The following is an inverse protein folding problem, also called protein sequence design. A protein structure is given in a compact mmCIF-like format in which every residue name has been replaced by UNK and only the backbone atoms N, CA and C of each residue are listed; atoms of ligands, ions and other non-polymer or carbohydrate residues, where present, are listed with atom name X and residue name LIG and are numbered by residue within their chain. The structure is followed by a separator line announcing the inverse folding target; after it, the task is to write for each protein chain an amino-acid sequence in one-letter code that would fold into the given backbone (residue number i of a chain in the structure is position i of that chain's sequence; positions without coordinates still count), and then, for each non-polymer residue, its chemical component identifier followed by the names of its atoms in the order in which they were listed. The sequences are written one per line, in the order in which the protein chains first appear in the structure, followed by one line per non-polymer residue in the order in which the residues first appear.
data_IF_025505912368
#
_entry.id   IF_025505912368
#
_cell.length_a   1.000
_cell.length_b   1.000
_cell.length_c   1.000
_cell.angle_alpha   90.00
_cell.angle_beta   90.00
_cell.angle_gamma   90.00
#
_symmetry.space_group_name_H-M   'P 1'
#
loop_
_entity.id
_entity.type
_entity.pdbx_description
1 polymer ?
#
# COMPACT_ATOMS: atom_id res chain seq x y z
N UNK A 1 2.57 25.82 -0.80
CA UNK A 1 3.06 25.73 0.37
C UNK A 1 4.22 25.07 0.50
N UNK A 2 4.53 24.35 0.12
CA UNK A 2 6.55 24.17 0.30
C UNK A 2 7.42 25.36 -0.10
N UNK A 3 7.13 25.96 -1.03
CA UNK A 3 7.76 27.29 -1.30
C UNK A 3 7.57 28.63 -0.32
N UNK A 4 6.90 28.43 0.82
CA UNK A 4 6.26 29.56 1.46
C UNK A 4 6.83 28.61 2.96
N UNK A 5 6.83 27.13 3.04
CA UNK A 5 7.51 26.81 4.80
C UNK A 5 8.79 26.62 4.52
N UNK A 6 9.42 26.34 3.46
CA UNK A 6 11.08 26.27 3.41
C UNK A 6 11.45 27.50 2.41
N UNK A 7 12.22 28.19 3.12
CA UNK A 7 12.25 29.60 2.21
C UNK A 7 13.84 29.56 2.12
N UNK A 8 14.24 28.91 2.98
CA UNK A 8 15.95 28.45 3.25
C UNK A 8 16.49 27.44 2.12
N UNK A 9 15.42 26.76 1.34
CA UNK A 9 16.01 25.99 0.22
C UNK A 9 15.57 24.06 0.44
N UNK A 10 14.61 23.67 -0.67
CA UNK A 10 14.30 22.06 -0.14
C UNK A 10 14.88 21.66 -1.07
N UNK A 11 15.04 20.21 -1.36
CA UNK A 11 15.36 19.60 -2.42
C UNK A 11 13.91 18.22 -2.67
N UNK A 12 13.78 17.93 -3.90
CA UNK A 12 12.47 17.21 -4.26
C UNK A 12 12.70 15.31 -4.33
N UNK A 13 12.67 15.05 -3.07
CA UNK A 13 13.28 13.70 -3.21
C UNK A 13 12.24 12.63 -4.08
N UNK A 14 10.88 12.66 -4.15
CA UNK A 14 9.78 12.26 -4.77
C UNK A 14 8.42 13.16 -4.95
N UNK A 15 8.10 13.10 -6.07
CA UNK A 15 6.85 13.65 -5.94
C UNK A 15 6.08 13.05 -7.90
N UNK A 16 6.13 11.97 -7.18
CA UNK A 16 5.22 11.36 -8.76
C UNK A 16 3.82 10.13 -8.12
N UNK A 17 3.15 10.04 -8.85
CA UNK A 17 1.81 9.68 -8.55
C UNK A 17 2.08 8.33 -7.97
N UNK A 18 1.27 7.65 -6.63
CA UNK A 18 0.97 6.88 -6.53
C UNK A 18 -0.40 5.50 -7.18
N UNK A 19 -0.96 6.34 -7.63
CA UNK A 19 -2.22 5.43 -8.70
C UNK A 19 -2.27 6.42 -10.01
N UNK A 20 -2.19 5.21 -11.00
CA UNK A 20 -2.47 6.21 -12.27
C UNK A 20 -2.57 4.75 -13.19
N UNK A 21 -2.92 4.71 -14.18
CA UNK A 21 -2.94 3.96 -15.60
C UNK A 21 -1.96 3.78 -16.11
N UNK A 22 -0.72 2.78 -16.34
CA UNK A 22 0.35 2.47 -16.72
C UNK A 22 0.30 2.37 -18.17
N UNK A 23 -0.39 1.16 -18.75
CA UNK A 23 -0.68 1.44 -19.99
C UNK A 23 -2.30 0.60 -20.11
N UNK A 24 -2.69 0.19 -20.97
CA UNK A 24 -4.13 -0.34 -21.67
C UNK A 24 -4.44 -1.53 -20.48
N UNK A 25 -3.55 -2.51 -20.19
CA UNK A 25 -3.72 -3.53 -19.32
C UNK A 25 -2.99 -3.40 -17.92
N UNK A 26 -2.27 -2.33 -17.54
CA UNK A 26 -1.93 -2.06 -16.05
C UNK A 26 -2.21 -0.93 -15.55
N UNK A 27 -2.75 -0.90 -14.07
CA UNK A 27 -3.00 0.17 -13.68
C UNK A 27 -2.42 -0.10 -12.32
N UNK A 28 -2.12 0.87 -11.52
CA UNK A 28 -1.68 0.59 -9.93
C UNK A 28 -2.34 1.68 -9.15
N UNK A 29 -2.95 1.25 -8.19
CA UNK A 29 -3.99 1.18 -7.18
C UNK A 29 -3.44 0.99 -5.88
N UNK A 30 -3.30 2.24 -5.04
CA UNK A 30 -3.10 2.28 -3.71
C UNK A 30 -1.64 1.73 -3.72
N UNK A 31 -0.63 2.02 -4.81
CA UNK A 31 0.85 1.49 -4.75
C UNK A 31 1.57 2.50 -5.62
N UNK A 32 2.73 2.72 -5.18
CA UNK A 32 3.91 3.33 -5.67
C UNK A 32 4.68 2.24 -6.99
N UNK A 33 4.42 2.91 -7.94
CA UNK A 33 5.09 2.23 -9.02
C UNK A 33 6.62 2.16 -9.08
N UNK A 34 7.11 1.31 -9.29
CA UNK A 34 8.95 1.50 -8.81
C UNK A 34 9.58 1.28 -10.36
N UNK A 35 8.77 1.07 -11.66
CA UNK A 35 9.06 0.23 -13.01
C UNK A 35 9.99 2.22 -13.21
N UNK A 36 11.65 2.24 -13.28
CA UNK A 36 11.85 3.43 -13.93
C UNK A 36 11.71 3.31 -15.49
N UNK A 37 11.28 2.82 -16.06
CA UNK A 37 11.36 2.46 -17.25
C UNK A 37 10.18 3.09 -17.93
N UNK A 38 8.95 3.69 -16.79
CA UNK A 38 7.69 4.37 -17.00
C UNK A 38 8.12 5.53 -17.16
N UNK A 39 7.61 6.56 -17.97
CA UNK A 39 8.39 7.71 -18.12
C UNK A 39 7.36 8.88 -17.00
N UNK A 40 6.77 8.37 -16.06
CA UNK A 40 5.50 8.89 -15.19
C UNK A 40 6.52 8.97 -14.03
N UNK A 41 8.02 7.60 -14.01
CA UNK A 41 8.78 7.97 -12.89
C UNK A 41 9.72 8.28 -13.28
N UNK A 42 9.92 9.53 -12.21
CA UNK A 42 11.40 10.13 -11.99
C UNK A 42 12.47 9.87 -11.11
N UNK A 43 12.26 8.98 -9.97
CA UNK A 43 12.89 9.19 -8.87
C UNK A 43 12.74 7.29 -8.93
N UNK A 44 14.26 6.81 -8.26
CA UNK A 44 13.96 5.34 -7.58
C UNK A 44 13.80 5.17 -6.49
N UNK A 45 13.87 6.86 -5.69
CA UNK A 45 13.63 6.96 -3.85
C UNK A 45 12.20 6.91 -3.80
N UNK A 46 11.60 5.89 -2.98
CA UNK A 46 10.09 6.27 -2.80
C UNK A 46 9.76 6.73 -0.88
N UNK A 47 8.66 7.73 -0.40
CA UNK A 47 8.62 7.66 0.75
C UNK A 47 7.28 7.12 0.95
N UNK A 48 7.40 5.73 2.05
CA UNK A 48 6.33 5.51 3.00
C UNK A 48 6.09 6.24 4.05
N UNK A 49 5.22 7.16 4.61
CA UNK A 49 4.89 7.52 5.49
C UNK A 49 3.75 6.96 6.35
N UNK A 50 3.63 7.07 7.34
CA UNK A 50 2.64 6.06 8.59
C UNK A 50 1.83 6.78 8.82
N UNK A 51 2.06 7.31 9.76
CA UNK A 51 1.42 8.00 10.55
C UNK A 51 2.33 9.68 11.17
N UNK A 52 2.28 10.65 11.43
CA UNK A 52 2.51 11.92 12.14
C UNK A 52 3.37 11.97 13.38
N UNK A 53 3.20 10.85 14.41
CA UNK A 53 4.06 10.42 15.25
C UNK A 53 4.97 9.89 15.64
N UNK A 54 5.05 8.91 14.31
CA UNK A 54 6.08 8.06 13.84
C UNK A 54 7.08 7.90 12.25
N UNK A 55 8.30 7.24 12.90
CA UNK A 55 8.72 7.56 11.66
C UNK A 55 8.35 7.20 10.33
N UNK A 56 8.81 8.45 9.27
CA UNK A 56 8.79 7.65 8.01
C UNK A 56 10.24 7.01 7.14
N UNK A 57 9.60 6.35 6.36
CA UNK A 57 10.89 5.80 5.42
C UNK A 57 10.97 5.89 3.94
N UNK A 58 12.31 6.00 3.38
CA UNK A 58 12.70 6.11 1.89
C UNK A 58 13.16 4.55 1.47
N UNK A 59 12.60 4.35 0.62
CA UNK A 59 12.94 2.62 -0.13
C UNK A 59 13.04 2.86 -1.44
N UNK A 60 14.09 2.19 -1.61
CA UNK A 60 14.67 2.09 -3.14
C UNK A 60 13.52 1.41 -3.49
N UNK A 61 13.14 1.25 -5.05
CA UNK A 61 11.88 0.45 -5.62
C UNK A 61 13.03 -0.16 -6.62
N UNK A 62 12.12 -1.86 -6.55
CA UNK A 62 12.73 -3.01 -7.10
C UNK A 62 11.66 -3.67 -7.59
N UNK A 63 11.94 -4.93 -8.75
CA UNK A 63 11.32 -6.17 -9.28
C UNK A 63 11.21 -6.65 -8.19
N UNK A 64 9.86 -7.23 -7.63
CA UNK A 64 9.74 -7.78 -6.96
C UNK A 64 8.41 -9.24 -6.88
N UNK A 65 7.72 -9.73 -5.66
CA UNK A 65 7.24 -11.12 -5.95
C UNK A 65 7.72 -12.04 -6.79
N UNK A 66 9.20 -12.32 -6.42
CA UNK A 66 10.00 -13.50 -6.54
C UNK A 66 9.12 -14.38 -6.34
N UNK A 67 9.73 -15.86 -6.95
CA UNK A 67 8.72 -17.27 -7.17
C UNK A 67 9.12 -17.91 -5.36
N UNK A 68 9.89 -17.27 -4.99
CA UNK A 68 10.03 -17.48 -3.41
C UNK A 68 9.06 -16.71 -2.45
N UNK A 69 9.06 -15.33 -2.50
CA UNK A 69 7.67 -14.18 -2.30
C UNK A 69 6.62 -15.26 -2.25
N UNK A 70 6.17 -15.86 -3.49
CA UNK A 70 5.21 -16.52 -4.32
C UNK A 70 4.46 -17.58 -3.44
N UNK A 71 5.68 -18.39 -3.47
CA UNK A 71 5.31 -19.64 -2.48
C UNK A 71 5.19 -19.61 -0.83
N UNK A 72 6.18 -18.54 -0.78
CA UNK A 72 5.57 -18.18 0.45
C UNK A 72 4.19 -17.87 1.02
N UNK A 73 3.99 -17.04 0.32
CA UNK A 73 2.63 -16.30 0.66
C UNK A 73 1.04 -17.76 -0.56
N UNK A 74 1.71 -18.50 -0.89
CA UNK A 74 0.52 -19.80 -1.09
C UNK A 74 -0.30 -19.22 -2.56
N UNK A 75 0.63 -18.23 -3.28
CA UNK A 75 0.26 -17.92 -4.87
C UNK A 75 0.89 -18.38 -5.95
N UNK A 76 2.33 -19.13 -5.94
CA UNK A 76 2.78 -19.37 -6.69
C UNK A 76 2.28 -20.92 -7.57
N UNK A 77 1.51 -21.82 -7.31
CA UNK A 77 1.06 -22.91 -8.06
C UNK A 77 -0.32 -22.35 -8.82
N UNK A 78 -1.20 -21.36 -8.18
CA UNK A 78 -2.16 -20.74 -8.98
C UNK A 78 -1.93 -19.31 -9.82
N UNK A 79 -0.43 -19.14 -9.53
CA UNK A 79 -0.04 -18.07 -10.83
C UNK A 79 0.72 -18.97 -12.28
N UNK A 80 0.73 -20.42 -11.69
CA UNK A 80 1.55 -20.88 -12.88
C UNK A 80 0.14 -21.60 -13.59
N UNK A 81 -1.12 -21.78 -12.87
CA UNK A 81 -2.20 -22.10 -13.88
C UNK A 81 -2.87 -21.47 -14.53
N UNK A 82 -2.91 -19.88 -13.97
CA UNK A 82 -3.40 -18.86 -14.50
C UNK A 82 -2.42 -18.27 -15.23
N UNK A 83 -1.26 -18.61 -15.65
CA UNK A 83 -0.48 -18.14 -16.93
C UNK A 83 -0.03 -17.10 -16.45
N UNK A 84 0.25 -16.25 -15.03
CA UNK A 84 0.44 -15.06 -14.96
C UNK A 84 1.74 -15.05 -14.16
N UNK A 85 2.99 -16.05 -14.01
CA UNK A 85 3.90 -16.39 -13.16
C UNK A 85 5.42 -14.86 -13.60
N UNK A 86 4.81 -15.10 -15.01
CA UNK A 86 6.45 -13.68 -15.64
C UNK A 86 5.22 -12.09 -15.57
N UNK A 87 4.19 -12.23 -15.07
CA UNK A 87 3.43 -10.59 -15.24
C UNK A 87 3.81 -10.06 -13.23
N UNK A 88 3.82 -11.51 -12.51
CA UNK A 88 3.70 -11.50 -11.17
C UNK A 88 5.31 -11.23 -10.82
N UNK A 89 6.15 -11.85 -11.50
CA UNK A 89 7.59 -11.77 -10.90
C UNK A 89 8.41 -10.54 -11.35
N UNK A 90 7.96 -9.82 -12.58
CA UNK A 90 8.51 -8.51 -13.12
C UNK A 90 7.24 -7.47 -12.22
N UNK A 91 6.36 -8.01 -11.53
CA UNK A 91 5.61 -6.79 -10.51
C UNK A 91 6.97 -5.52 -10.38
N UNK A 92 6.40 -4.30 -10.08
CA UNK A 92 7.28 -2.99 -9.73
C UNK A 92 6.70 -2.62 -8.24
N UNK A 93 6.32 -3.01 -7.54
CA UNK A 93 5.25 -2.46 -6.74
C UNK A 93 6.09 -1.73 -4.80
N UNK A 94 5.49 -0.85 -4.40
CA UNK A 94 5.66 -0.52 -3.24
C UNK A 94 4.35 0.06 -2.61
N UNK A 95 4.35 -0.41 -0.99
CA UNK A 95 3.59 0.39 -0.46
C UNK A 95 3.58 2.00 -0.33
N UNK A 96 2.28 2.52 -0.90
CA UNK A 96 2.24 3.93 -0.78
C UNK A 96 2.26 4.99 0.72
N UNK A 97 2.00 4.40 1.56
CA UNK A 97 1.48 4.62 2.76
C UNK A 97 1.24 3.62 3.94
N UNK A 98 0.66 3.96 5.05
CA UNK A 98 0.45 3.44 6.47
C UNK A 98 -0.43 2.43 6.31
N UNK A 99 -1.48 2.64 5.75
CA UNK A 99 -2.62 1.92 5.42
C UNK A 99 -3.62 1.95 6.80
N UNK A 100 -4.50 1.49 6.36
CA UNK A 100 -6.07 1.34 7.08
C UNK A 100 -6.44 -0.02 7.83
N UNK A 101 -6.47 -0.02 9.24
CA UNK A 101 -7.00 -0.57 9.72
C UNK A 101 -8.49 -0.34 10.75
N UNK A 102 -9.38 -1.49 10.95
CA UNK A 102 -10.65 -1.37 11.62
C UNK A 102 -10.18 -1.95 12.51
N UNK A 103 -10.77 -1.42 14.33
CA UNK A 103 -10.17 -1.72 15.44
C UNK A 103 -10.88 -3.43 15.79
N UNK A 104 -12.37 -3.40 15.14
CA UNK A 104 -12.91 -4.60 15.06
C UNK A 104 -13.47 -5.48 14.01
N UNK A 105 -12.94 -5.10 13.27
CA UNK A 105 -13.37 -5.83 11.74
C UNK A 105 -12.06 -6.50 11.59
N UNK A 106 -11.92 -7.89 11.34
CA UNK A 106 -10.81 -8.71 10.83
C UNK A 106 -10.50 -8.82 9.80
N UNK A 107 -12.01 -9.39 8.65
CA UNK A 107 -12.13 -9.70 7.35
C UNK A 107 -13.11 -9.86 6.98
N UNK A 108 -13.31 -9.17 5.40
CA UNK A 108 -14.83 -9.09 4.71
C UNK A 108 -14.89 -11.12 4.18
N UNK A 109 -16.33 -11.34 4.71
CA UNK A 109 -16.72 -12.76 4.64
C UNK A 109 -17.50 -13.08 3.36
N UNK A 110 -18.12 -12.16 2.66
CA UNK A 110 -19.19 -11.95 2.12
C UNK A 110 -19.99 -10.76 1.87
N UNK A 111 -20.37 -10.66 0.76
CA UNK A 111 -21.04 -9.28 0.15
C UNK A 111 -22.44 -9.33 -0.37
N UNK A 112 -22.94 -9.29 0.19
CA UNK A 112 -24.89 -9.18 0.35
C UNK A 112 -24.91 -7.80 -0.94
N UNK A 113 -25.53 -8.04 -1.72
CA UNK A 113 -26.30 -7.11 -2.70
C UNK A 113 -27.89 -6.72 -2.65
N UNK A 114 -28.32 -5.90 -2.12
CA UNK A 114 -29.77 -5.21 -2.32
C UNK A 114 -30.55 -4.02 -2.84
N UNK A 115 -31.05 -4.36 -4.01
CA UNK A 115 -31.06 -3.12 -4.74
C UNK A 115 -30.24 -2.46 -5.40
N UNK A 116 -29.86 -0.91 -5.41
CA UNK A 116 -28.70 -0.56 -5.34
C UNK A 116 -27.32 0.00 -4.68
N UNK A 117 -27.88 -0.96 -3.18
CA UNK A 117 -26.75 -1.00 -2.61
C UNK A 117 -25.99 -2.49 -1.78
N UNK A 118 -24.52 -2.18 -2.07
CA UNK A 118 -24.10 -3.43 -1.42
C UNK A 118 -23.63 -3.44 0.61
N UNK A 119 -23.64 -4.28 0.89
CA UNK A 119 -23.30 -4.45 2.24
C UNK A 119 -22.21 -5.54 2.70
N UNK A 120 -21.25 -5.19 3.33
CA UNK A 120 -20.12 -6.35 3.39
C UNK A 120 -20.43 -6.95 4.59
N UNK A 121 -20.44 -8.03 4.69
CA UNK A 121 -20.77 -8.85 6.15
C UNK A 121 -18.97 -9.31 6.30
N UNK A 122 -18.87 -8.75 7.62
CA UNK A 122 -17.55 -9.04 8.41
C UNK A 122 -17.61 -9.97 9.54
N UNK A 123 -16.37 -10.57 9.46
CA UNK A 123 -15.21 -11.17 11.02
C UNK A 123 -15.51 -10.32 11.66
N UNK A 124 -15.51 -10.12 13.59
CA UNK A 124 -14.69 -9.73 14.52
C UNK A 124 -13.49 -9.98 14.61
N UNK A 125 -12.58 -9.11 15.05
CA UNK A 125 -11.00 -9.70 15.64
C UNK A 125 -11.19 -10.54 16.45
N UNK A 126 -11.87 -9.71 17.98
CA UNK A 126 -12.10 -11.10 19.33
C UNK A 126 -13.26 -11.88 19.13
N UNK A 127 -14.29 -11.91 17.94
CA UNK A 127 -15.42 -12.90 18.51
C UNK A 127 -15.55 -13.40 16.61
N UNK A 128 -15.04 -14.19 16.07
CA UNK A 128 -15.35 -14.36 14.86
C UNK A 128 -16.67 -15.39 14.87
N UNK A 129 -17.33 -15.66 15.63
CA UNK A 129 -18.60 -16.21 15.32
C UNK A 129 -19.57 -15.38 15.15
N UNK A 130 -19.11 -14.31 15.66
CA UNK A 130 -20.20 -12.85 15.48
C UNK A 130 -19.65 -12.04 13.97
N UNK A 131 -21.06 -11.14 13.14
CA UNK A 131 -20.80 -11.01 12.71
C UNK A 131 -21.09 -9.43 12.55
N UNK A 132 -20.25 -8.49 11.59
CA UNK A 132 -21.02 -7.07 11.66
C UNK A 132 -20.86 -6.60 10.19
N UNK A 133 -22.26 -6.08 9.69
CA UNK A 133 -22.72 -6.09 8.25
C UNK A 133 -22.07 -4.31 8.16
N UNK A 134 -21.84 -4.11 7.23
CA UNK A 134 -21.38 -2.94 6.98
C UNK A 134 -21.78 -2.16 5.47
N UNK A 135 -22.32 -0.95 5.36
CA UNK A 135 -22.64 -0.27 4.21
C UNK A 135 -21.56 0.86 3.67
N UNK A 136 -21.04 1.37 4.66
CA UNK A 136 -20.75 2.73 4.19
C UNK A 136 -19.28 2.46 5.26
N UNK A 137 -17.70 2.09 4.81
CA UNK A 137 -16.57 2.56 5.25
C UNK A 137 -16.00 3.46 5.42
N UNK A 138 -16.89 4.92 4.75
CA UNK A 138 -16.56 6.40 5.08
C UNK A 138 -16.31 6.97 6.60
N UNK A 139 -17.64 5.95 6.63
CA UNK A 139 -18.12 6.95 8.28
C UNK A 139 -17.15 6.10 9.69
N UNK A 140 -16.94 4.98 9.56
CA UNK A 140 -15.95 4.18 10.09
C UNK A 140 -14.65 4.90 10.85
N UNK A 141 -14.79 4.52 12.29
CA UNK A 141 -12.82 4.83 12.78
C UNK A 141 -12.56 3.79 12.39
N UNK A 142 -11.38 4.31 12.21
CA UNK A 142 -9.65 3.28 11.44
C UNK A 142 -8.91 4.01 12.27
N UNK A 143 -8.07 3.32 12.62
CA UNK A 143 -6.52 3.02 12.99
C UNK A 143 -5.04 3.11 11.58
N UNK A 144 -4.16 3.56 11.77
CA UNK A 144 -3.28 2.93 10.57
C UNK A 144 -2.77 1.53 10.98
N UNK A 145 -1.77 0.83 10.50
CA UNK A 145 -1.30 -0.30 10.69
C UNK A 145 0.37 -0.45 11.09
N UNK A 146 0.57 1.01 11.30
CA UNK A 146 2.13 1.82 11.64
C UNK A 146 2.96 1.24 11.06
N UNK A 147 3.82 0.45 12.35
CA UNK A 147 5.38 -0.09 11.12
C UNK A 147 4.98 -1.38 10.94
N UNK A 148 3.81 -2.34 10.69
CA UNK A 148 3.78 -3.10 10.09
C UNK A 148 3.52 -3.14 8.88
N UNK A 149 3.42 -2.02 8.14
CA UNK A 149 3.50 -1.85 6.55
C UNK A 149 4.95 -2.27 6.29
N UNK A 150 6.10 -1.34 7.25
CA UNK A 150 7.30 -1.28 6.80
C UNK A 150 8.18 -2.86 7.34
N UNK A 151 7.71 -3.81 8.18
CA UNK A 151 8.45 -5.34 8.72
C UNK A 151 7.48 -6.04 7.11
N UNK A 152 6.30 -5.54 6.62
CA UNK A 152 5.60 -6.67 5.60
C UNK A 152 6.35 -6.37 4.22
N UNK A 153 6.68 -5.13 4.49
CA UNK A 153 7.73 -4.57 3.06
C UNK A 153 8.69 -5.32 2.61
N UNK A 154 9.85 -5.16 3.80
CA UNK A 154 10.82 -6.15 4.12
C UNK A 154 10.45 -7.74 3.52
N UNK A 155 9.76 -8.07 4.58
CA UNK A 155 9.69 -9.62 4.82
C UNK A 155 8.74 -10.21 3.49
N UNK A 156 8.55 -9.19 2.76
CA UNK A 156 7.89 -9.83 1.21
C UNK A 156 9.16 -9.20 0.10
N UNK A 157 10.34 -8.79 0.36
CA UNK A 157 11.40 -8.29 -0.37
C UNK A 157 11.00 -6.89 -1.19
N UNK A 158 9.84 -6.21 -1.38
CA UNK A 158 9.05 -5.68 -1.94
C UNK A 158 10.23 -4.39 -2.24
N UNK A 159 10.86 -3.98 -1.44
CA UNK A 159 12.32 -2.80 -1.81
C UNK A 159 13.48 -3.13 -0.45
N UNK A 160 14.21 -1.83 -0.79
CA UNK A 160 15.39 -1.87 0.05
C UNK A 160 15.05 -0.07 0.89
N UNK A 161 15.04 -0.33 2.13
CA UNK A 161 15.45 0.65 3.10
C UNK A 161 16.82 1.80 2.66
N UNK A 162 16.50 2.89 2.61
CA UNK A 162 17.60 4.09 2.37
C UNK A 162 17.71 4.82 3.55
N UNK A 163 16.82 5.10 3.58
CA UNK A 163 17.00 6.40 4.87
C UNK A 163 15.84 5.67 5.84
N UNK A 164 15.76 6.06 7.07
CA UNK A 164 14.51 6.56 8.51
C UNK A 164 14.47 7.73 8.65
N UNK A 165 12.95 8.72 8.36
CA UNK A 165 13.23 10.28 8.70
C UNK A 165 12.02 10.04 10.20
N UNK A 166 12.38 10.90 11.20
CA UNK A 166 11.55 11.21 11.99
C UNK A 166 11.08 12.46 11.86
N UNK A 167 9.54 12.34 11.87
CA UNK A 167 9.20 13.71 11.36
C UNK A 167 9.07 14.99 11.97
N UNK A 168 8.74 16.33 12.35
CA UNK A 168 9.18 17.45 13.29
C UNK A 168 8.42 17.86 13.08
N UNK A 169 7.05 17.85 12.35
CA UNK A 169 5.34 18.69 12.35
C UNK A 169 4.98 17.82 10.99
N UNK A 170 3.56 18.19 11.10
CA UNK A 170 2.80 17.61 10.64
C UNK A 170 1.75 18.47 10.18
N UNK A 171 1.70 19.03 8.71
CA UNK A 171 0.94 20.15 8.43
C UNK A 171 -0.70 18.91 7.85
N UNK A 172 -1.67 19.86 8.20
CA UNK A 172 -2.81 18.78 8.02
C UNK A 172 -3.82 20.13 7.44
N UNK A 173 -4.33 19.97 6.28
CA UNK A 173 -5.35 21.16 5.66
C UNK A 173 -6.73 20.53 5.86
#
# INVERSE_FOLDING_TARGET
IANNLFDYGYDIICNQPHQFLKDYNNMYLGSNCTDLNCEIIKSDIFPTALRADIAAYLFKGKKNLSETTLRSQNFLERAEELELLDLLTEACILPHGGGYTFRDIKDVLDILEYKDQRYFVTSLKTNISRLKIIRNVSEMQFEYRGRDIILKTIQLDLGDIVARLNPLFSLKL
#
